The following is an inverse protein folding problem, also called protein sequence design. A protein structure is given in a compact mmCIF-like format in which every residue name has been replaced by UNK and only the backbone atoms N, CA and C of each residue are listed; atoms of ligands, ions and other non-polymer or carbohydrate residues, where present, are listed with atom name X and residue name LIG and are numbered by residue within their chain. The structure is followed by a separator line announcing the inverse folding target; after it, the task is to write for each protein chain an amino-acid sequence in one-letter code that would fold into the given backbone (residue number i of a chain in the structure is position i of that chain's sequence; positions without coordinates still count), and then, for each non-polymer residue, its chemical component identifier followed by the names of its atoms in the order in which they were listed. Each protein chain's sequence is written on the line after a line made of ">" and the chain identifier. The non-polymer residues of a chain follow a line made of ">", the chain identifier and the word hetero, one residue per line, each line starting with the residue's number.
data_IF_676512914205
#
_entry.id   IF_676512914205
#
_cell.length_a   1.000
_cell.length_b   1.000
_cell.length_c   1.000
_cell.angle_alpha   90.00
_cell.angle_beta   90.00
_cell.angle_gamma   90.00
#
_symmetry.space_group_name_H-M   'P 1'
#
loop_
_entity.id
_entity.type
_entity.pdbx_description
1 polymer ?
#
# COMPACT_ATOMS: atom_id res chain seq x y z
N UNK A 1 -28.20 -28.52 -33.52
CA UNK A 1 -27.98 -28.10 -32.42
C UNK A 1 -26.46 -28.37 -31.66
N UNK A 2 -25.02 -28.39 -31.75
CA UNK A 2 -24.02 -28.96 -31.70
C UNK A 2 -23.02 -27.53 -31.74
N UNK A 3 -22.68 -26.55 -32.28
CA UNK A 3 -21.40 -25.40 -32.72
C UNK A 3 -21.83 -24.11 -31.41
N UNK A 4 -22.87 -24.04 -31.35
CA UNK A 4 -23.20 -22.72 -30.28
C UNK A 4 -22.54 -23.03 -28.62
N UNK A 5 -22.13 -23.68 -27.70
CA UNK A 5 -22.02 -24.36 -26.76
C UNK A 5 -20.47 -23.87 -26.53
N UNK A 6 -19.49 -24.29 -27.37
CA UNK A 6 -17.83 -24.23 -26.83
C UNK A 6 -17.16 -22.82 -27.13
N UNK A 7 -18.10 -21.59 -27.55
CA UNK A 7 -17.81 -20.23 -27.11
C UNK A 7 -17.82 -19.19 -26.47
N UNK A 8 -18.86 -20.36 -25.45
CA UNK A 8 -19.02 -19.56 -23.79
C UNK A 8 -18.52 -19.84 -22.99
N UNK A 9 -17.49 -20.77 -22.74
CA UNK A 9 -16.53 -21.37 -22.12
C UNK A 9 -15.56 -20.57 -21.74
N UNK A 10 -14.73 -19.75 -22.84
CA UNK A 10 -13.30 -19.47 -23.14
C UNK A 10 -13.48 -17.92 -22.26
N UNK A 11 -14.66 -17.60 -22.32
CA UNK A 11 -15.01 -15.65 -22.44
C UNK A 11 -14.73 -15.48 -20.67
N UNK A 12 -15.46 -16.91 -19.55
CA UNK A 12 -15.61 -17.11 -18.15
C UNK A 12 -14.07 -17.29 -17.42
N UNK A 13 -13.08 -18.24 -18.06
CA UNK A 13 -11.93 -18.16 -17.60
C UNK A 13 -11.13 -17.39 -17.33
N UNK A 14 -11.24 -16.43 -18.78
CA UNK A 14 -10.30 -14.93 -18.72
C UNK A 14 -10.86 -13.95 -17.24
N UNK A 15 -11.70 -14.21 -16.51
CA UNK A 15 -11.91 -13.12 -15.91
C UNK A 15 -11.91 -13.18 -14.63
N UNK A 16 -11.55 -14.07 -14.10
CA UNK A 16 -11.29 -14.85 -13.31
C UNK A 16 -9.39 -14.80 -12.74
N UNK A 17 -8.89 -14.79 -13.34
CA UNK A 17 -7.27 -14.86 -13.52
C UNK A 17 -6.63 -13.10 -13.36
N UNK A 18 -7.68 -12.33 -13.54
CA UNK A 18 -7.17 -10.96 -13.47
C UNK A 18 -7.72 -10.66 -11.33
N UNK A 19 -8.78 -11.04 -11.28
CA UNK A 19 -8.97 -11.00 -9.95
C UNK A 19 -7.76 -11.89 -9.10
N UNK A 20 -7.13 -12.84 -9.35
CA UNK A 20 -6.62 -13.54 -8.40
C UNK A 20 -4.94 -12.74 -8.21
N UNK A 21 -4.20 -11.84 -9.44
CA UNK A 21 -3.32 -10.85 -9.29
C UNK A 21 -3.44 -9.79 -8.25
N UNK A 22 -4.19 -9.18 -8.21
CA UNK A 22 -4.94 -8.34 -7.35
C UNK A 22 -5.05 -8.52 -5.54
N UNK A 23 -5.43 -9.66 -5.68
CA UNK A 23 -5.81 -10.71 -4.13
C UNK A 23 -4.49 -10.77 -3.77
N UNK A 24 -3.59 -11.43 -4.58
CA UNK A 24 -1.98 -12.06 -4.15
C UNK A 24 -0.69 -10.25 -3.84
N UNK A 25 -0.97 -9.58 -4.15
CA UNK A 25 -0.44 -8.31 -4.67
C UNK A 25 -1.04 -7.39 -3.31
N UNK A 26 -2.64 -7.38 -2.88
CA UNK A 26 -3.01 -6.93 -1.28
C UNK A 26 -2.30 -8.15 -0.22
N UNK A 27 -2.28 -9.24 -0.37
CA UNK A 27 -2.08 -10.13 1.01
C UNK A 27 -0.46 -9.90 0.70
N UNK A 28 0.26 -9.96 0.11
CA UNK A 28 1.69 -9.74 -0.07
C UNK A 28 2.00 -8.46 0.62
N UNK A 29 1.77 -7.26 0.34
CA UNK A 29 1.78 -6.15 0.77
C UNK A 29 1.17 -5.84 2.50
N UNK A 30 0.86 -6.40 2.97
CA UNK A 30 -0.41 -6.69 3.95
C UNK A 30 0.76 -7.75 4.90
N UNK A 31 1.17 -8.20 4.25
CA UNK A 31 2.42 -9.18 4.89
C UNK A 31 3.64 -8.67 5.47
N UNK A 32 4.07 -7.24 4.35
CA UNK A 32 5.72 -6.87 4.36
C UNK A 32 5.04 -5.64 4.97
N UNK A 33 4.39 -4.86 5.37
CA UNK A 33 3.73 -4.16 5.90
C UNK A 33 4.07 -4.80 7.64
N UNK A 34 2.68 -5.85 7.90
CA UNK A 34 2.77 -6.30 9.17
C UNK A 34 4.05 -6.80 9.46
N UNK A 35 5.24 -7.37 8.50
CA UNK A 35 6.44 -8.18 9.00
C UNK A 35 7.25 -6.52 9.73
N UNK A 36 7.36 -5.55 8.89
CA UNK A 36 7.89 -4.45 9.74
C UNK A 36 7.81 -3.74 10.91
N UNK A 37 5.78 -3.85 10.91
CA UNK A 37 5.67 -3.49 12.08
C UNK A 37 6.33 -4.29 13.31
N UNK A 38 5.99 -5.99 13.36
CA UNK A 38 6.52 -6.68 13.94
C UNK A 38 7.68 -7.12 14.44
N UNK A 39 8.62 -6.10 13.31
CA UNK A 39 10.29 -6.26 13.59
C UNK A 39 10.42 -4.86 14.65
N UNK A 40 9.36 -3.36 14.64
CA UNK A 40 9.76 -2.80 15.15
C UNK A 40 11.13 -1.98 14.54
N UNK A 41 11.45 -1.79 13.64
CA UNK A 41 12.44 -1.54 12.66
C UNK A 41 12.13 -0.54 11.64
N UNK A 42 12.08 0.65 11.90
CA UNK A 42 12.24 1.65 10.82
C UNK A 42 12.78 2.53 10.51
N UNK A 43 14.06 1.85 9.39
CA UNK A 43 14.99 2.66 8.74
C UNK A 43 14.86 2.22 7.56
N UNK A 44 15.45 2.74 6.38
CA UNK A 44 14.86 2.80 4.78
C UNK A 44 15.84 1.33 4.67
N UNK A 45 17.29 0.68 5.55
CA UNK A 45 17.89 -0.44 5.26
C UNK A 45 16.53 -1.90 5.46
N UNK A 46 15.39 -1.61 6.46
CA UNK A 46 14.92 -2.34 7.05
C UNK A 46 13.77 -2.66 6.43
N UNK A 47 13.15 -1.30 5.42
CA UNK A 47 12.22 -1.46 5.10
C UNK A 47 12.27 -1.71 3.55
N UNK A 48 13.12 -1.35 3.23
CA UNK A 48 13.53 -1.85 1.79
C UNK A 48 13.78 -3.10 1.36
N UNK A 49 14.01 -3.91 2.69
CA UNK A 49 14.55 -5.38 2.38
C UNK A 49 12.80 -6.26 2.40
N UNK A 50 12.23 -5.46 3.51
CA UNK A 50 10.66 -6.07 3.27
C UNK A 50 9.46 -5.69 2.31
N UNK A 51 10.10 -4.92 1.57
CA UNK A 51 9.00 -4.61 0.63
C UNK A 51 8.74 -5.16 -0.31
N UNK A 52 7.64 -5.82 -0.84
CA UNK A 52 7.36 -6.38 -2.48
C UNK A 52 7.75 -5.51 -3.81
N UNK A 53 8.05 -5.89 -4.45
CA UNK A 53 9.20 -5.84 -5.71
C UNK A 53 8.15 -4.66 -6.20
N UNK A 54 9.00 -3.75 -6.73
CA UNK A 54 8.46 -2.50 -7.34
C UNK A 54 7.74 -1.60 -6.50
N UNK A 55 7.30 -1.99 -5.47
CA UNK A 55 6.83 -1.15 -4.55
C UNK A 55 8.09 -0.60 -3.50
N UNK A 56 7.49 0.15 -2.39
CA UNK A 56 8.34 1.02 -1.42
C UNK A 56 7.23 0.86 -0.20
N UNK A 57 7.99 0.65 0.71
CA UNK A 57 7.57 1.08 2.26
C UNK A 57 7.83 2.20 2.88
N UNK A 58 7.04 2.98 3.50
CA UNK A 58 6.51 4.01 3.86
C UNK A 58 6.83 4.02 5.29
N UNK A 59 7.21 4.72 5.92
CA UNK A 59 6.99 5.19 7.29
C UNK A 59 6.86 6.66 7.64
N UNK A 60 5.66 7.15 8.42
CA UNK A 60 5.93 8.18 8.92
C UNK A 60 5.37 8.29 10.82
N UNK A 61 5.68 9.42 11.44
CA UNK A 61 4.77 9.57 11.93
C UNK A 61 3.45 10.43 12.45
N UNK A 62 2.78 9.49 13.18
CA UNK A 62 1.69 10.71 13.39
C UNK A 62 0.92 11.89 13.25
N UNK A 63 2.56 12.79 13.68
CA UNK A 63 2.44 14.06 13.40
C UNK A 63 2.30 14.35 11.83
N UNK A 64 3.03 13.63 11.29
CA UNK A 64 2.81 13.69 9.63
C UNK A 64 4.80 13.47 9.01
N UNK A 65 5.30 13.93 10.13
CA UNK A 65 6.88 13.51 9.64
C UNK A 65 6.90 12.34 9.02
N UNK A 66 7.86 12.41 7.80
CA UNK A 66 8.33 11.16 7.39
C UNK A 66 9.74 11.21 7.83
N UNK A 67 9.71 9.71 8.01
CA UNK A 67 10.54 8.89 8.38
C UNK A 67 11.65 8.30 7.76
N UNK A 68 10.53 7.29 6.84
CA UNK A 68 11.05 6.57 5.74
C UNK A 68 10.34 6.95 4.50
N UNK A 69 10.91 7.33 3.15
CA UNK A 69 10.12 7.39 1.66
C UNK A 69 11.72 7.77 0.81
N UNK A 70 10.82 7.05 -0.43
CA UNK A 70 12.11 7.62 -1.33
C UNK A 70 12.70 8.33 -1.77
N UNK A 71 11.51 9.35 -1.74
CA UNK A 71 11.19 11.22 -1.88
C UNK A 71 11.73 11.94 -0.59
N UNK A 72 11.76 11.26 1.08
CA UNK A 72 12.37 12.22 2.06
C UNK A 72 12.95 13.55 2.47
N UNK A 73 13.97 13.28 1.30
CA UNK A 73 14.82 14.04 1.43
C UNK A 73 14.07 15.51 0.76
N UNK A 74 12.89 15.62 -0.17
CA UNK A 74 12.16 16.47 -0.45
C UNK A 74 10.70 16.69 -0.03
N UNK A 75 10.24 15.59 0.96
CA UNK A 75 8.91 15.84 1.21
C UNK A 75 9.35 14.90 2.85
N UNK A 76 9.67 16.42 3.64
CA UNK A 76 9.71 16.04 5.20
C UNK A 76 8.78 15.78 5.55
N UNK A 77 7.19 15.98 5.31
CA UNK A 77 6.03 16.16 6.13
C UNK A 77 4.96 16.29 5.39
N UNK A 78 4.07 15.38 6.03
CA UNK A 78 3.15 14.75 4.83
C UNK A 78 1.42 15.89 5.57
N UNK A 79 1.45 16.56 6.54
CA UNK A 79 0.65 17.43 7.32
C UNK A 79 0.39 18.78 6.92
N UNK A 80 1.52 19.18 5.67
CA UNK A 80 1.29 20.32 4.89
C UNK A 80 0.04 20.15 4.73
N UNK A 81 -0.44 21.92 3.74
CA UNK A 81 -1.94 21.68 3.43
C UNK A 81 -1.48 21.64 1.65
N UNK A 82 -0.39 21.56 0.96
CA UNK A 82 0.16 20.39 -0.40
C UNK A 82 -0.11 18.91 -0.11
N UNK A 83 0.09 18.10 1.22
CA UNK A 83 -0.37 16.36 1.37
C UNK A 83 -1.56 16.34 1.73
N UNK A 84 -2.07 17.14 2.46
CA UNK A 84 -3.54 17.44 3.59
C UNK A 84 -3.90 16.17 3.06
N UNK A 85 -4.76 16.15 1.70
CA UNK A 85 -6.03 15.54 1.10
C UNK A 85 -5.23 13.50 1.76
N UNK A 86 -3.42 13.71 0.87
CA UNK A 86 -2.40 11.97 1.62
C UNK A 86 -2.62 11.66 2.94
N UNK A 87 -2.50 12.98 3.55
CA UNK A 87 -2.60 12.67 5.46
C UNK A 87 -3.52 12.56 5.97
N UNK A 88 -4.64 12.94 5.89
CA UNK A 88 -5.61 12.69 5.94
C UNK A 88 -6.44 11.63 6.03
N UNK A 89 -6.08 10.56 4.81
CA UNK A 89 -6.36 9.06 4.45
C UNK A 89 -5.61 8.32 5.51
N UNK A 90 -4.04 8.94 5.30
CA UNK A 90 -3.02 7.75 5.99
C UNK A 90 -3.19 8.00 7.57
N UNK A 91 -4.04 9.00 8.07
CA UNK A 91 -3.79 8.74 9.68
C UNK A 91 -4.74 8.01 10.11
N UNK A 92 -5.72 7.51 9.20
CA UNK A 92 -6.81 6.72 9.52
C UNK A 92 -6.58 6.09 9.64
N UNK A 93 -5.10 4.92 9.85
CA UNK A 93 -4.50 3.92 9.99
C UNK A 93 -4.88 3.40 11.47
N UNK A 94 -5.12 1.77 11.42
CA UNK A 94 -5.65 1.34 12.57
C UNK A 94 -4.45 0.08 13.09
N UNK A 95 -4.34 -0.17 14.29
CA UNK A 95 -3.66 -1.19 14.61
C UNK A 95 -3.48 -2.53 13.94
N UNK A 96 -4.96 -3.02 14.34
CA UNK A 96 -4.87 -4.00 12.39
C UNK A 96 -4.01 -3.79 11.26
N UNK A 97 -4.95 -2.68 10.96
CA UNK A 97 -4.23 -2.06 9.44
C UNK A 97 -5.40 -1.66 8.99
N UNK A 98 -5.30 -0.90 8.17
CA UNK A 98 -6.53 -0.43 6.63
C UNK A 98 -6.22 -0.70 5.21
N UNK A 99 -6.94 -0.61 4.22
CA UNK A 99 -6.80 -0.23 2.70
C UNK A 99 -7.36 1.39 2.86
N UNK A 100 -6.69 2.34 2.30
CA UNK A 100 -6.58 3.60 2.20
C UNK A 100 -6.19 3.75 0.46
N UNK A 101 -7.38 4.86 -0.26
CA UNK A 101 -7.45 5.31 -1.47
C UNK A 101 -6.76 6.78 -1.32
N UNK A 102 -6.35 7.40 -2.18
CA UNK A 102 -5.87 8.62 -2.16
C UNK A 102 -4.87 9.36 -3.72
N UNK A 103 -5.05 10.35 -3.95
CA UNK A 103 -4.18 10.67 -4.89
C UNK A 103 -2.78 11.09 -4.61
N UNK A 104 -1.88 10.67 -5.33
CA UNK A 104 -0.36 11.21 -5.23
C UNK A 104 0.08 11.36 -7.02
N UNK A 105 0.74 12.44 -7.08
CA UNK A 105 1.24 13.04 -8.26
C UNK A 105 0.20 12.64 -9.44
N UNK A 106 -1.20 12.75 -9.13
CA UNK A 106 -1.88 12.86 -10.07
C UNK A 106 -2.15 11.06 -10.20
N UNK A 107 -1.40 10.45 -9.78
CA UNK A 107 -1.94 8.62 -10.14
C UNK A 107 -2.89 8.44 -8.25
N UNK A 108 -4.12 7.52 -8.94
CA UNK A 108 -4.53 7.05 -7.87
C UNK A 108 -3.51 5.78 -7.03
N UNK A 109 -3.61 5.64 -5.85
CA UNK A 109 -2.85 5.30 -5.12
C UNK A 109 -4.02 4.41 -4.20
N UNK A 110 -3.60 2.87 -3.91
CA UNK A 110 -4.38 2.08 -2.86
C UNK A 110 -2.96 1.30 -1.91
N UNK A 111 -3.35 1.89 -1.05
CA UNK A 111 -2.17 1.67 0.18
C UNK A 111 -3.05 0.91 1.38
N UNK A 112 -2.18 -0.03 1.60
CA UNK A 112 -2.35 -0.47 3.35
C UNK A 112 -1.69 -0.05 4.05
N UNK A 113 -1.93 0.83 5.66
CA UNK A 113 -1.44 1.20 6.25
C UNK A 113 -2.09 0.84 7.81
N UNK A 114 -0.49 0.18 8.42
CA UNK A 114 -0.88 0.08 10.30
C UNK A 114 -0.20 1.04 10.94
N UNK A 115 -1.07 1.18 11.88
CA UNK A 115 -0.61 2.18 12.99
C UNK A 115 0.30 1.19 13.66
N UNK A 116 1.45 1.98 14.54
CA UNK A 116 2.30 1.79 15.88
C UNK A 116 2.98 2.38 16.78
N UNK A 117 2.39 2.18 17.79
CA UNK A 117 2.77 3.75 18.41
C UNK A 117 1.90 4.84 17.63
N UNK A 118 3.50 6.02 17.69
CA UNK A 118 3.39 6.95 17.22
C UNK A 118 3.54 6.96 15.26
N UNK A 119 3.68 5.66 14.87
CA UNK A 119 3.97 5.74 13.40
C UNK A 119 2.86 4.91 12.96
N UNK A 120 3.28 5.26 11.72
CA UNK A 120 2.45 4.35 10.80
C UNK A 120 3.23 4.59 9.32
N UNK A 121 3.14 2.69 9.29
CA UNK A 121 3.74 1.77 8.02
C UNK A 121 3.20 1.91 7.11
N UNK A 122 3.43 2.40 6.01
CA UNK A 122 2.29 1.54 4.38
C UNK A 122 3.20 1.07 3.62
N UNK A 123 2.52 0.78 2.08
CA UNK A 123 2.68 0.24 1.44
C UNK A 123 1.58 0.13 0.14
N UNK A 124 1.75 0.75 -0.99
CA UNK A 124 0.49 0.79 -2.23
C UNK A 124 1.07 1.05 -3.40
N UNK A 125 0.17 0.44 -4.45
CA UNK A 125 0.52 0.63 -5.78
C UNK A 125 -0.55 1.83 -6.49
#
# INVERSE_FOLDING_TARGET
>A
MKKAFLFSLVLFVGFCLATSSFAADKKEIEKAVSSVVLAGVYNDTACKAKAPEGLYIFVMKTDGKLLVHPSKDAIKDLSTTKYKVIYDELIKATSDGLWVQYQWKGKEKNTFVKKHGDKIVGCGY
#
